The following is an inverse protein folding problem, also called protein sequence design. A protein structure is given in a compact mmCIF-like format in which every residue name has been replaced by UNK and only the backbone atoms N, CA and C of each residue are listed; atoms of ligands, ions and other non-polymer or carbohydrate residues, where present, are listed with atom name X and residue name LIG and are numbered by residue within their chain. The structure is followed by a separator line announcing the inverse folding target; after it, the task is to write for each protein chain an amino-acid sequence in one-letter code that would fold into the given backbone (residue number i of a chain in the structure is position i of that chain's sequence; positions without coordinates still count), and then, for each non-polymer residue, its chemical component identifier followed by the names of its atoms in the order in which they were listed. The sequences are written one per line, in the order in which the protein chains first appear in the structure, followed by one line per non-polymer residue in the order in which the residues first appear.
data_IF_162748348565
#
_entry.id   IF_162748348565
#
_cell.length_a   1.000
_cell.length_b   1.000
_cell.length_c   1.000
_cell.angle_alpha   90.00
_cell.angle_beta   90.00
_cell.angle_gamma   90.00
#
_symmetry.space_group_name_H-M   'P 1'
#
loop_
_entity.id
_entity.type
_entity.pdbx_description
1 polymer ?
#
# COMPACT_ATOMS: atom_id res chain seq x y z
N UNK A 1 7.23 10.94 -15.96
CA UNK A 1 6.33 11.19 -14.85
C UNK A 1 5.69 9.94 -14.87
N UNK A 2 5.92 9.66 -13.54
CA UNK A 2 5.36 8.14 -13.04
C UNK A 2 4.52 8.65 -12.12
N UNK A 3 3.06 8.15 -11.99
CA UNK A 3 2.09 8.26 -11.31
C UNK A 3 1.90 6.73 -10.23
N UNK A 4 1.73 6.69 -9.09
CA UNK A 4 1.65 5.33 -8.69
C UNK A 4 0.21 5.65 -7.38
N UNK A 5 -0.88 4.87 -7.78
CA UNK A 5 -2.26 4.99 -6.84
C UNK A 5 -2.06 3.65 -5.76
N UNK A 6 -2.82 4.25 -4.63
CA UNK A 6 -2.92 2.90 -3.99
C UNK A 6 -3.92 3.48 -2.77
N UNK A 7 -4.60 2.68 -2.08
CA UNK A 7 -6.04 2.96 -1.15
C UNK A 7 -4.97 2.96 0.09
N UNK A 8 -4.34 1.93 0.57
CA UNK A 8 -3.54 2.23 1.74
C UNK A 8 -1.89 1.46 1.03
N UNK A 9 -1.02 2.10 2.27
CA UNK A 9 -0.07 1.58 2.25
C UNK A 9 0.85 1.61 3.56
N UNK A 10 1.57 0.94 4.06
CA UNK A 10 2.39 1.19 5.04
C UNK A 10 3.65 2.33 4.88
N UNK A 11 3.68 2.64 5.96
CA UNK A 11 5.00 3.70 6.53
C UNK A 11 6.15 2.91 5.76
N UNK A 12 6.79 2.27 5.95
CA UNK A 12 7.67 1.01 5.75
C UNK A 12 7.90 1.03 3.68
N UNK A 13 6.25 1.45 2.97
CA UNK A 13 6.34 1.10 1.68
C UNK A 13 6.76 2.71 1.12
N UNK A 14 5.96 3.68 1.83
CA UNK A 14 6.09 5.07 1.14
C UNK A 14 7.90 5.13 1.49
N UNK A 15 8.82 5.09 2.56
CA UNK A 15 9.81 5.29 2.23
C UNK A 15 10.74 4.68 1.09
N UNK A 16 10.32 3.54 1.06
CA UNK A 16 10.97 2.92 0.32
C UNK A 16 10.85 2.96 -1.31
N UNK A 17 9.61 4.09 -1.16
CA UNK A 17 9.38 4.73 -2.86
C UNK A 17 10.31 5.69 -2.86
N UNK A 18 9.80 6.63 -1.85
CA UNK A 18 10.98 7.87 -1.48
C UNK A 18 12.18 7.93 -2.01
N UNK A 19 12.94 6.11 -1.18
CA UNK A 19 14.05 5.94 -1.76
C UNK A 19 14.71 5.62 -3.19
N UNK A 20 13.98 4.80 -3.27
CA UNK A 20 13.97 3.79 -4.89
C UNK A 20 13.78 4.31 -6.13
N UNK A 21 12.28 4.88 -6.18
CA UNK A 21 11.67 5.29 -7.32
C UNK A 21 12.21 6.97 -8.02
N UNK A 22 12.43 7.08 -9.15
CA UNK A 22 12.62 8.20 -9.57
C UNK A 22 12.08 9.62 -9.00
N UNK A 23 12.95 10.50 -9.01
CA UNK A 23 12.39 12.18 -8.55
C UNK A 23 11.30 12.27 -9.11
N UNK A 24 10.89 11.85 -10.18
CA UNK A 24 9.72 12.37 -11.13
C UNK A 24 8.02 11.73 -10.58
N UNK A 25 8.36 10.77 -9.88
CA UNK A 25 7.16 9.90 -9.08
C UNK A 25 6.06 9.96 -7.96
N UNK A 26 5.09 10.47 -8.41
CA UNK A 26 4.39 11.20 -7.91
C UNK A 26 3.33 9.78 -7.05
N UNK A 27 3.21 9.97 -5.41
CA UNK A 27 1.99 9.07 -4.94
C UNK A 27 1.47 9.23 -4.50
N UNK A 28 -0.10 8.80 -5.39
CA UNK A 28 -0.99 9.29 -4.75
C UNK A 28 -1.80 8.17 -3.32
N UNK A 29 -2.10 8.45 -2.01
CA UNK A 29 -2.36 7.13 -1.58
C UNK A 29 -3.59 8.10 -0.54
N UNK A 30 -4.43 7.45 -0.21
CA UNK A 30 -5.63 7.27 0.91
C UNK A 30 -5.30 7.36 2.39
N UNK A 31 -4.40 6.21 2.86
CA UNK A 31 -4.03 5.94 4.02
C UNK A 31 -2.76 5.49 4.18
N UNK A 32 -2.02 5.84 4.93
CA UNK A 32 -0.93 5.20 5.09
C UNK A 32 -0.70 4.94 7.01
N UNK A 33 -0.84 3.20 7.01
CA UNK A 33 -0.62 2.83 8.17
C UNK A 33 0.65 2.38 8.48
N UNK A 34 1.36 2.51 9.95
CA UNK A 34 2.32 2.19 10.73
C UNK A 34 3.19 1.22 10.70
N UNK A 35 2.89 0.22 9.90
CA UNK A 35 3.72 -1.41 9.96
C UNK A 35 2.86 -2.40 9.69
N UNK A 36 4.06 -3.47 8.59
CA UNK A 36 3.97 -4.56 8.16
C UNK A 36 3.76 -5.59 9.39
N UNK A 37 3.15 -6.79 9.43
CA UNK A 37 3.09 -7.41 10.51
C UNK A 37 4.53 -8.38 9.28
N UNK A 38 4.62 -9.89 10.33
CA UNK A 38 5.32 -10.56 10.12
C UNK A 38 5.13 -11.56 8.15
N UNK A 39 3.79 -11.52 8.07
CA UNK A 39 3.33 -11.70 7.09
C UNK A 39 2.90 -10.87 6.04
N UNK A 40 3.60 -9.98 6.11
CA UNK A 40 3.52 -8.49 5.48
C UNK A 40 2.40 -7.73 5.13
N UNK A 41 1.28 -8.30 5.74
CA UNK A 41 -0.11 -7.52 6.60
C UNK A 41 0.20 -6.14 6.95
N UNK A 42 -0.17 -5.26 5.92
CA UNK A 42 -0.72 -3.71 6.21
C UNK A 42 -1.28 -3.89 7.98
N UNK A 43 -1.04 -3.18 9.10
CA UNK A 43 -1.55 -3.03 10.28
C UNK A 43 -1.62 -1.97 10.87
N UNK A 44 -2.84 -1.18 11.20
CA UNK A 44 -4.33 -2.14 10.59
C UNK A 44 -4.47 -2.80 9.72
N UNK A 45 -4.62 -1.63 8.48
CA UNK A 45 -4.87 -2.49 6.87
C UNK A 45 -6.19 -2.46 7.07
N UNK A 46 -6.10 -3.06 5.57
CA UNK A 46 -8.07 -3.95 5.85
C UNK A 46 -7.48 -5.16 5.30
N UNK A 47 -6.82 -6.43 5.84
CA UNK A 47 -6.52 -7.79 5.43
C UNK A 47 -6.20 -7.76 3.74
N UNK A 48 -6.20 -9.12 3.04
CA UNK A 48 -6.32 -9.28 1.51
C UNK A 48 -7.50 -8.20 0.58
N UNK A 49 -7.11 -7.42 0.16
CA UNK A 49 -7.44 -6.73 -1.21
C UNK A 49 -8.20 -7.17 -2.22
N UNK A 50 -7.69 -8.54 -2.23
CA UNK A 50 -8.21 -9.22 -3.79
C UNK A 50 -9.49 -10.34 -3.21
N UNK A 51 -8.80 -10.99 -2.05
CA UNK A 51 -10.32 -11.41 -1.94
C UNK A 51 -11.71 -10.54 -1.40
N UNK A 52 -11.34 -9.44 -0.84
CA UNK A 52 -12.43 -8.59 -0.23
C UNK A 52 -13.21 -8.05 -1.53
N UNK A 53 -12.68 -8.07 -3.00
CA UNK A 53 -12.69 -7.61 -3.63
C UNK A 53 -13.87 -8.49 -4.76
N UNK A 54 -12.86 -9.81 -4.64
CA UNK A 54 -13.34 -10.74 -5.85
C UNK A 54 -13.19 -12.73 -4.77
N UNK A 55 -13.27 -12.11 -4.09
CA UNK A 55 -13.41 -13.73 -3.04
C UNK A 55 -14.91 -14.14 -3.52
N UNK A 56 -15.01 -15.44 -2.60
CA UNK A 56 -16.21 -16.02 -2.78
C UNK A 56 -17.33 -15.15 -2.39
N UNK A 57 -18.46 -14.47 -3.03
CA UNK A 57 -19.28 -13.98 -2.50
C UNK A 57 -20.66 -15.21 -2.34
N UNK A 58 -21.31 -15.34 -1.38
CA UNK A 58 -22.39 -15.95 -1.20
C UNK A 58 -23.69 -15.57 -2.34
#
# INVERSE_FOLDING_TARGET
KIHIVSVIGSLQGVEYIEKYFPEDTELWISAIDDKLNDRGYIIPGLGDAGDLAFGNKL
#
